data_IF_378565944434
#
_entry.id   IF_378565944434
#
_cell.length_a   1.000
_cell.length_b   1.000
_cell.length_c   1.000
_cell.angle_alpha   90.00
_cell.angle_beta   90.00
_cell.angle_gamma   90.00
#
_symmetry.space_group_name_H-M   'P 1'
#
loop_
_entity.id
_entity.type
_entity.pdbx_description
1 polymer ?
#
# COMPACT_ATOMS: atom_id res chain seq x y z
N UNK A 1 19.58 -0.35 -21.88
CA UNK A 1 17.82 0.07 -22.15
C UNK A 1 17.19 -1.56 -21.63
N UNK A 2 16.79 -1.38 -20.93
CA UNK A 2 16.28 -2.35 -20.03
C UNK A 2 15.03 -2.32 -20.05
N UNK A 3 13.82 -3.49 -20.41
CA UNK A 3 12.66 -3.04 -20.64
C UNK A 3 11.84 -3.05 -19.66
N UNK A 4 11.35 -2.07 -19.82
CA UNK A 4 9.69 -1.18 -18.76
C UNK A 4 9.72 -2.31 -18.03
N UNK A 5 8.79 -3.80 -17.97
CA UNK A 5 8.47 -4.64 -17.51
C UNK A 5 9.44 -4.98 -16.08
N UNK A 6 10.77 -5.53 -16.76
CA UNK A 6 11.93 -5.40 -15.82
C UNK A 6 12.39 -4.24 -14.68
N UNK A 7 12.20 -3.15 -15.37
CA UNK A 7 12.50 -2.22 -14.90
C UNK A 7 11.56 -1.86 -13.60
N UNK A 8 9.98 -1.99 -13.75
CA UNK A 8 8.91 -1.48 -12.85
C UNK A 8 9.34 -3.03 -11.64
N UNK A 9 10.22 -3.98 -11.95
CA UNK A 9 10.33 -5.35 -11.23
C UNK A 9 11.44 -4.99 -9.93
N UNK A 10 12.35 -4.13 -11.07
CA UNK A 10 13.45 -3.51 -10.27
C UNK A 10 13.38 -2.59 -8.77
N UNK A 11 12.19 -1.77 -9.66
CA UNK A 11 11.29 -0.42 -8.64
C UNK A 11 10.78 -1.46 -7.39
N UNK A 12 10.03 -2.65 -7.47
CA UNK A 12 9.96 -3.16 -6.43
C UNK A 12 10.43 -4.15 -5.40
N UNK A 13 11.58 -4.06 -5.96
CA UNK A 13 12.63 -5.16 -5.46
C UNK A 13 13.57 -4.04 -4.32
N UNK A 14 13.55 -2.58 -4.96
CA UNK A 14 14.27 -1.44 -3.96
C UNK A 14 13.52 -0.70 -3.20
N UNK A 15 11.88 -1.25 -2.92
CA UNK A 15 10.96 -0.81 -2.20
C UNK A 15 11.06 -2.11 -1.17
N UNK A 16 11.73 -2.99 -1.49
CA UNK A 16 12.10 -4.35 -0.40
C UNK A 16 10.52 -5.19 -0.47
N UNK A 17 9.83 -4.91 -1.18
CA UNK A 17 8.79 -6.28 -1.34
C UNK A 17 9.54 -7.50 -1.51
N UNK A 18 8.69 -8.36 -0.98
CA UNK A 18 8.59 -9.78 -0.57
C UNK A 18 7.80 -10.40 -1.41
N UNK A 19 6.54 -10.23 -1.35
CA UNK A 19 5.43 -11.05 -1.83
C UNK A 19 4.37 -10.27 -2.68
N UNK A 20 4.03 -10.86 -3.84
CA UNK A 20 3.11 -10.28 -4.23
C UNK A 20 1.61 -11.18 -4.76
N UNK A 21 0.56 -11.04 -4.19
CA UNK A 21 -0.56 -11.87 -4.27
C UNK A 21 -1.09 -11.36 -5.55
N UNK A 22 -2.07 -12.64 -6.31
CA UNK A 22 -2.34 -12.05 -7.68
C UNK A 22 -3.31 -13.55 -8.37
N UNK A 23 -4.12 -12.88 -9.06
CA UNK A 23 -4.57 -13.81 -10.24
C UNK A 23 -3.41 -13.26 -11.00
N UNK A 24 -2.79 -14.59 -12.58
CA UNK A 24 -2.51 -13.73 -13.36
C UNK A 24 -3.39 -13.50 -14.96
N UNK A 25 -3.16 -13.01 -15.81
CA UNK A 25 -4.07 -12.25 -17.14
C UNK A 25 -3.13 -12.35 -17.98
N UNK A 26 -3.95 -11.88 -19.22
CA UNK A 26 -3.12 -11.63 -20.55
C UNK A 26 -2.44 -10.60 -20.69
N UNK A 27 -2.92 -9.33 -19.99
CA UNK A 27 -2.44 -7.75 -20.08
C UNK A 27 -1.65 -7.40 -19.28
N UNK A 28 -1.01 -9.03 -18.15
CA UNK A 28 0.13 -8.74 -17.48
C UNK A 28 1.23 -9.79 -17.34
N UNK A 29 1.12 -10.83 -18.64
CA UNK A 29 2.16 -11.16 -19.13
C UNK A 29 3.21 -10.84 -19.30
N UNK A 30 3.77 -9.62 -19.66
CA UNK A 30 5.19 -9.15 -19.17
C UNK A 30 5.77 -8.71 -18.17
N UNK A 31 4.70 -8.49 -17.36
CA UNK A 31 5.25 -7.86 -15.79
C UNK A 31 5.54 -9.63 -15.36
N UNK A 32 4.51 -10.29 -15.52
CA UNK A 32 4.52 -12.05 -14.99
C UNK A 32 5.90 -12.52 -15.30
N UNK A 33 6.20 -12.56 -16.87
CA UNK A 33 7.56 -13.04 -17.19
C UNK A 33 8.89 -12.54 -16.60
N UNK A 34 8.72 -11.19 -16.27
CA UNK A 34 9.51 -10.49 -15.86
C UNK A 34 9.86 -10.60 -14.13
N UNK A 35 8.65 -10.95 -13.47
CA UNK A 35 8.25 -11.40 -11.95
C UNK A 35 9.21 -13.23 -12.05
N UNK A 36 8.89 -13.58 -13.30
CA UNK A 36 9.43 -14.91 -12.81
C UNK A 36 11.32 -15.06 -13.14
N UNK A 37 11.89 -13.81 -13.60
CA UNK A 37 13.23 -13.88 -13.38
C UNK A 37 13.64 -13.32 -12.11
N UNK A 38 12.87 -12.59 -11.03
CA UNK A 38 12.91 -12.42 -9.46
C UNK A 38 13.09 -13.25 -8.45
N UNK A 39 14.86 -13.27 -8.19
CA UNK A 39 15.15 -13.97 -6.81
C UNK A 39 14.48 -13.50 -5.71
N UNK A 40 14.06 -12.23 -5.83
CA UNK A 40 13.88 -11.69 -4.13
C UNK A 40 12.24 -11.64 -3.84
N UNK A 41 11.39 -11.73 -4.94
CA UNK A 41 9.95 -11.88 -4.69
C UNK A 41 9.13 -12.80 -5.23
N UNK A 42 8.33 -13.63 -4.07
CA UNK A 42 7.56 -14.22 -4.29
C UNK A 42 6.21 -13.86 -5.08
N UNK A 43 5.97 -14.94 -6.11
CA UNK A 43 4.39 -14.29 -6.68
C UNK A 43 3.49 -15.80 -5.94
N UNK A 44 2.43 -15.10 -4.92
CA UNK A 44 1.22 -16.06 -3.90
C UNK A 44 -0.31 -16.17 -5.51
N UNK A 45 -0.04 -17.31 -5.58
CA UNK A 45 -1.28 -17.20 -6.85
C UNK A 45 -2.86 -17.60 -5.92
N UNK A 46 -3.43 -16.69 -6.30
CA UNK A 46 -5.27 -16.82 -5.46
C UNK A 46 -5.71 -17.24 -6.23
N UNK A 47 -7.34 -17.39 -6.14
CA UNK A 47 -7.85 -18.11 -6.74
C UNK A 47 -8.89 -16.72 -7.45
N UNK A 48 -8.78 -15.55 -6.65
CA UNK A 48 -9.45 -14.29 -6.78
C UNK A 48 -8.89 -13.39 -6.34
N UNK A 49 -9.13 -12.02 -7.17
CA UNK A 49 -8.21 -10.71 -6.99
C UNK A 49 -8.18 -10.15 -5.36
N UNK A 50 -9.91 -9.80 -4.98
CA UNK A 50 -10.45 -9.92 -4.12
C UNK A 50 -9.84 -10.38 -2.89
N UNK A 51 -9.33 -11.37 -2.96
CA UNK A 51 -8.58 -12.47 -1.81
C UNK A 51 -7.46 -12.28 -1.45
N UNK A 52 -6.46 -11.85 -3.00
CA UNK A 52 -5.24 -11.30 -3.04
C UNK A 52 -5.20 -9.88 -2.30
N UNK A 53 -5.92 -9.38 -2.84
CA UNK A 53 -6.09 -7.50 -2.35
C UNK A 53 -6.13 -7.50 -0.75
N UNK A 54 -6.97 -8.63 0.15
CA UNK A 54 -7.11 -9.08 1.14
C UNK A 54 -6.15 -9.21 1.69
N UNK A 55 -5.20 -10.41 1.03
CA UNK A 55 -3.62 -10.73 1.64
C UNK A 55 -2.77 -9.84 1.74
N UNK A 56 -2.58 -8.67 0.61
CA UNK A 56 -1.81 -7.58 0.42
C UNK A 56 -2.03 -6.69 1.38
N UNK A 57 -3.07 -6.36 1.81
CA UNK A 57 -3.66 -5.27 2.95
C UNK A 57 -3.50 -5.77 4.33
N UNK A 58 -3.50 -7.09 4.82
CA UNK A 58 -3.11 -7.39 6.19
C UNK A 58 -1.83 -7.91 6.10
N UNK A 59 -0.78 -8.17 5.15
CA UNK A 59 0.31 -8.37 5.09
C UNK A 59 0.76 -6.79 5.56
N UNK A 60 0.72 -5.59 5.01
CA UNK A 60 0.54 -3.92 4.99
C UNK A 60 0.04 -3.62 6.48
N UNK A 61 -0.68 -4.42 6.74
CA UNK A 61 -1.21 -3.85 8.38
C UNK A 61 -0.26 -4.36 9.23
N UNK A 62 0.32 -5.79 8.74
CA UNK A 62 1.23 -6.75 10.21
C UNK A 62 2.60 -6.30 10.05
N UNK A 63 3.32 -6.18 8.95
CA UNK A 63 4.46 -5.43 8.94
C UNK A 63 4.68 -4.45 8.84
N UNK A 64 3.91 -3.24 8.22
CA UNK A 64 3.89 -2.04 8.10
C UNK A 64 4.93 -1.38 6.92
N UNK A 65 5.25 -2.83 6.37
CA UNK A 65 5.59 -2.21 4.31
C UNK A 65 4.11 -1.94 3.99
N UNK A 66 4.30 -1.53 2.42
CA UNK A 66 2.86 -1.96 1.50
C UNK A 66 3.27 -3.30 1.04
N UNK A 67 2.09 -3.57 1.08
CA UNK A 67 1.59 -4.69 0.48
C UNK A 67 1.25 -4.73 -0.79
N UNK A 68 1.80 -5.83 -1.82
CA UNK A 68 1.65 -5.83 -3.27
C UNK A 68 0.60 -6.98 -3.73
N UNK A 69 -0.24 -6.49 -4.47
CA UNK A 69 -1.40 -7.87 -5.07
C UNK A 69 -1.59 -6.49 -6.41
N UNK A 70 -1.80 -8.23 -7.54
CA UNK A 70 -2.09 -8.07 -8.94
C UNK A 70 -2.90 -8.61 -9.55
N UNK A 71 -3.36 -7.96 -10.64
CA UNK A 71 -4.73 -8.38 -11.25
C UNK A 71 -4.67 -7.98 -12.98
N UNK A 72 -5.39 -8.44 -13.67
CA UNK A 72 -5.52 -7.99 -14.99
C UNK A 72 -6.71 -6.88 -14.84
N UNK A 73 -7.06 -6.11 -16.37
CA UNK A 73 -7.65 -4.99 -16.23
C UNK A 73 -9.10 -5.57 -16.11
N UNK A 74 -9.75 -4.70 -16.57
CA UNK A 74 -11.36 -4.59 -16.41
C UNK A 74 -12.12 -5.78 -15.15
N UNK A 75 -12.63 -7.19 -15.11
CA UNK A 75 -12.71 -7.59 -14.16
C UNK A 75 -11.75 -7.87 -13.18
N UNK A 76 -11.17 -8.04 -13.46
CA UNK A 76 -10.26 -8.45 -12.60
C UNK A 76 -9.43 -7.07 -11.56
N UNK A 77 -9.31 -5.80 -12.17
CA UNK A 77 -9.38 -4.87 -11.39
C UNK A 77 -10.53 -3.91 -10.45
N UNK A 78 -11.94 -4.90 -10.93
CA UNK A 78 -13.11 -3.99 -10.31
C UNK A 78 -13.17 -5.53 -9.23
N UNK A 79 -12.44 -6.38 -9.27
CA UNK A 79 -12.44 -7.20 -8.04
C UNK A 79 -11.59 -6.93 -7.18
N UNK A 80 -10.77 -5.69 -7.23
CA UNK A 80 -10.05 -4.84 -6.29
C UNK A 80 -10.25 -3.96 -5.41
N UNK A 81 -11.78 -3.60 -5.74
CA UNK A 81 -12.59 -2.73 -5.54
C UNK A 81 -13.06 -2.29 -3.71
N UNK A 82 -13.07 -4.00 -3.64
CA UNK A 82 -13.35 -3.96 -2.00
C UNK A 82 -12.17 -4.11 -1.25
N UNK A 83 -11.07 -4.49 -2.05
CA UNK A 83 -10.14 -4.74 -1.00
C UNK A 83 -9.39 -3.75 -0.94
N UNK A 84 -9.27 -2.53 -1.98
CA UNK A 84 -9.11 -1.13 -1.77
C UNK A 84 -9.18 -0.34 -0.65
N UNK A 85 -10.82 -0.25 -1.01
CA UNK A 85 -11.93 -0.02 0.60
C UNK A 85 -11.54 -0.14 1.29
N UNK A 86 -11.26 -1.55 1.67
CA UNK A 86 -10.93 -1.72 2.89
C UNK A 86 -9.68 -1.55 3.38
N UNK A 87 -8.35 -1.50 2.81
CA UNK A 87 -7.27 -0.75 2.91
C UNK A 87 -7.39 0.34 3.39
N UNK A 88 -7.88 1.14 2.70
CA UNK A 88 -8.02 2.49 3.10
C UNK A 88 -8.55 3.35 4.22
N UNK A 89 -9.69 2.43 4.29
CA UNK A 89 -10.75 2.63 6.22
C UNK A 89 -9.91 2.46 6.99
N UNK A 90 -9.34 0.73 6.65
CA UNK A 90 -9.15 -0.33 7.74
C UNK A 90 -7.45 0.61 7.88
N UNK A 91 -6.60 1.51 7.13
CA UNK A 91 -5.55 2.46 6.82
C UNK A 91 -4.25 1.20 7.30
N UNK A 92 -4.37 0.15 5.78
CA UNK A 92 -3.52 -0.61 5.72
C UNK A 92 -2.62 -0.25 4.47
N UNK A 93 -1.30 -0.01 4.50
CA UNK A 93 -0.44 0.11 3.03
C UNK A 93 -0.55 -0.90 2.24
N UNK A 94 -1.26 -0.40 0.89
CA UNK A 94 -1.17 -1.65 0.15
C UNK A 94 -1.20 -0.72 -1.57
N UNK A 95 -0.48 -1.51 -2.42
CA UNK A 95 -0.49 -0.84 -3.98
C UNK A 95 -1.02 -2.20 -4.66
N UNK A 96 -2.29 -1.55 -5.68
CA UNK A 96 -2.57 -2.80 -6.47
C UNK A 96 -2.07 -2.47 -7.95
N UNK A 97 -2.00 -3.54 -8.70
CA UNK A 97 -1.23 -3.51 -9.97
C UNK A 97 -2.44 -3.96 -10.93
N UNK A 98 -3.11 -3.09 -11.43
CA UNK A 98 -3.69 -3.56 -12.79
C UNK A 98 -2.94 -3.67 -14.30
N UNK A 99 -3.01 -5.04 -15.05
CA UNK A 99 -3.18 -4.85 -16.30
C UNK A 99 -3.76 -3.56 -17.38
N UNK A 100 -3.45 -3.08 -18.65
CA UNK A 100 -4.10 -2.44 -19.48
C UNK A 100 -4.08 -2.85 -20.46
N UNK A 101 -5.11 -2.78 -21.75
CA UNK A 101 -4.47 -2.60 -23.47
C UNK A 101 -4.17 -1.35 -23.85
N UNK A 102 -3.62 -1.28 -24.90
CA UNK A 102 -2.69 -0.55 -25.55
C UNK A 102 -2.89 0.05 -25.45
N UNK A 103 -2.71 1.41 -24.71
CA UNK A 103 -2.94 2.90 -25.28
C UNK A 103 -1.85 3.87 -26.00
N UNK A 104 -0.94 3.30 -26.51
CA UNK A 104 -0.53 4.04 -28.05
C UNK A 104 -0.41 3.66 -28.74
N UNK A 105 -0.85 2.47 -29.41
CA UNK A 105 -1.11 1.00 -30.42
C UNK A 105 -2.42 1.12 -30.51
N UNK A 106 -3.37 1.81 -30.47
CA UNK A 106 -4.85 1.06 -30.65
C UNK A 106 -5.03 0.03 -31.80
N UNK A 107 -4.93 -1.21 -31.33
CA UNK A 107 -4.97 -2.21 -32.24
C UNK A 107 -6.14 -3.32 -32.00
N UNK A 108 -7.23 -2.88 -30.94
CA UNK A 108 -8.14 -3.69 -30.66
C UNK A 108 -9.29 -3.46 -30.53
N UNK A 109 -10.37 -4.23 -30.30
CA UNK A 109 -11.84 -3.77 -29.91
C UNK A 109 -12.01 -3.46 -28.37
N UNK A 110 -12.84 -2.52 -27.97
CA UNK A 110 -13.31 -2.24 -26.45
C UNK A 110 -13.78 -3.29 -26.06
N UNK A 111 -13.08 -4.50 -25.70
CA UNK A 111 -13.25 -5.60 -24.90
C UNK A 111 -12.38 -5.73 -23.18
N UNK A 112 -13.45 -5.29 -22.48
CA UNK A 112 -12.97 -4.92 -21.30
C UNK A 112 -12.62 -3.60 -20.57
N UNK A 113 -12.43 -2.89 -21.79
CA UNK A 113 -12.12 -1.57 -21.46
C UNK A 113 -12.65 -0.78 -19.94
N UNK A 114 -12.62 -0.51 -19.10
CA UNK A 114 -13.26 0.34 -18.16
C UNK A 114 -12.33 1.35 -17.61
N UNK A 115 -12.31 2.31 -17.41
CA UNK A 115 -12.01 3.56 -16.44
C UNK A 115 -11.24 3.46 -15.13
N UNK A 116 -10.45 2.26 -14.87
CA UNK A 116 -9.45 1.51 -13.44
C UNK A 116 -9.48 2.72 -12.70
N UNK A 117 -9.03 4.01 -13.36
CA UNK A 117 -8.07 4.98 -12.55
C UNK A 117 -9.25 5.94 -11.90
N UNK A 118 -10.25 6.18 -12.87
CA UNK A 118 -11.37 7.06 -11.80
C UNK A 118 -12.25 5.95 -11.01
N UNK A 119 -12.51 5.00 -11.02
CA UNK A 119 -13.16 3.65 -10.47
C UNK A 119 -12.22 3.18 -9.19
N UNK A 120 -11.20 3.50 -8.91
CA UNK A 120 -10.49 3.74 -8.64
C UNK A 120 -9.77 5.03 -7.08
N UNK A 121 -10.22 5.86 -7.61
CA UNK A 121 -10.26 7.40 -7.26
C UNK A 121 -10.73 7.54 -5.80
N UNK A 122 -11.58 7.19 -5.83
CA UNK A 122 -12.54 7.72 -4.39
C UNK A 122 -12.21 6.71 -3.34
N UNK A 123 -11.37 5.44 -3.94
CA UNK A 123 -10.81 4.16 -2.80
C UNK A 123 -9.57 4.15 -2.59
N UNK A 124 -8.53 5.21 -2.77
CA UNK A 124 -7.25 5.31 -3.01
C UNK A 124 -6.97 6.52 -2.37
N UNK A 125 -5.18 6.42 -2.40
CA UNK A 125 -4.55 7.82 -1.81
C UNK A 125 -4.32 8.49 -3.04
N UNK A 126 -3.85 7.44 -3.96
CA UNK A 126 -3.73 7.77 -5.51
C UNK A 126 -3.73 6.30 -6.30
N UNK A 127 -4.21 7.14 -7.79
CA UNK A 127 -4.08 5.81 -8.45
C UNK A 127 -3.72 6.64 -9.73
N UNK A 128 -3.05 5.62 -10.65
CA UNK A 128 -2.41 6.30 -12.13
C UNK A 128 -1.84 5.60 -13.30
N UNK A 129 -2.45 5.51 -14.32
CA UNK A 129 -2.16 4.88 -15.59
C UNK A 129 -0.95 5.49 -15.83
N UNK A 130 0.10 4.39 -16.13
CA UNK A 130 1.58 4.35 -16.74
C UNK A 130 1.43 4.88 -18.44
N UNK A 131 2.06 6.26 -18.37
CA UNK A 131 1.63 6.33 -19.94
C UNK A 131 3.62 6.03 -20.47
N UNK A 132 4.48 5.68 -19.99
CA UNK A 132 5.46 5.65 -20.26
C UNK A 132 6.78 5.14 -19.30
N UNK A 133 7.67 4.52 -19.85
CA UNK A 133 8.50 3.67 -19.31
C UNK A 133 9.35 4.20 -18.33
N UNK A 134 9.71 5.58 -18.92
CA UNK A 134 10.60 6.72 -18.01
C UNK A 134 9.77 6.87 -17.09
N UNK A 135 8.48 6.86 -16.54
CA UNK A 135 7.90 7.04 -15.21
C UNK A 135 7.64 6.52 -14.38
N UNK A 136 8.57 5.10 -14.55
CA UNK A 136 7.92 3.58 -13.83
C UNK A 136 8.75 4.34 -12.50
N UNK A 137 9.61 4.63 -12.11
CA UNK A 137 10.35 4.97 -11.13
C UNK A 137 9.71 5.90 -10.47
N UNK A 138 8.87 6.76 -10.77
CA UNK A 138 8.72 7.92 -10.12
C UNK A 138 7.45 7.52 -9.36
N UNK A 139 6.58 6.82 -10.57
CA UNK A 139 5.43 6.69 -10.05
C UNK A 139 5.14 5.49 -8.88
N UNK A 140 6.40 4.32 -9.09
CA UNK A 140 6.46 3.31 -8.31
C UNK A 140 6.79 3.70 -6.64
N UNK A 141 8.05 4.99 -6.70
CA UNK A 141 8.30 5.82 -5.50
C UNK A 141 7.14 6.44 -4.65
N UNK A 142 6.94 7.31 -5.50
CA UNK A 142 5.40 8.29 -5.12
C UNK A 142 4.17 7.47 -4.88
N UNK A 143 3.64 5.97 -5.55
CA UNK A 143 2.21 5.09 -4.68
C UNK A 143 2.97 4.64 -3.52
N UNK A 144 4.37 3.83 -3.19
CA UNK A 144 4.71 3.42 -2.10
C UNK A 144 4.78 4.43 -0.67
N UNK A 145 5.22 5.54 -1.05
CA UNK A 145 5.55 6.76 -0.57
C UNK A 145 4.21 7.43 0.45
N UNK A 146 3.08 7.17 -0.56
CA UNK A 146 2.02 7.99 -0.07
C UNK A 146 0.62 6.48 0.71
N UNK A 147 1.15 5.04 0.01
CA UNK A 147 0.29 4.14 0.72
C UNK A 147 1.06 4.01 2.32
N UNK A 148 2.38 4.42 2.65
CA UNK A 148 2.89 3.83 3.88
C UNK A 148 2.30 5.69 4.56
N UNK A 149 3.01 6.73 3.86
CA UNK A 149 2.17 7.83 4.51
C UNK A 149 1.01 8.43 6.09
N UNK A 150 0.99 8.94 6.41
CA UNK A 150 0.24 8.81 7.64
C UNK A 150 -1.57 9.39 7.27
N UNK A 151 -2.55 8.90 7.20
CA UNK A 151 -2.96 7.59 7.72
C UNK A 151 -2.11 6.87 6.37
N UNK A 152 -1.57 5.83 6.52
CA UNK A 152 -1.41 4.48 5.69
C UNK A 152 -2.61 4.44 4.91
N UNK A 153 -2.86 3.49 3.88
CA UNK A 153 -4.21 3.31 2.81
C UNK A 153 -3.59 3.08 1.24
N UNK A 154 -4.56 2.86 0.88
CA UNK A 154 -4.23 2.08 -0.92
C UNK A 154 -4.31 2.68 -1.80
N UNK A 155 -3.13 2.13 -2.69
CA UNK A 155 -2.28 3.29 -3.73
C UNK A 155 -2.78 2.23 -4.97
N UNK A 156 -2.77 3.04 -6.21
CA UNK A 156 -3.30 1.40 -7.45
C UNK A 156 -2.52 2.83 -8.93
N UNK A 157 -1.63 0.99 -9.46
CA UNK A 157 -1.00 1.39 -10.88
C UNK A 157 -1.39 0.66 -12.04
N UNK A 158 -2.25 1.26 -12.71
CA UNK A 158 -2.64 0.55 -13.93
C UNK A 158 -1.28 0.70 -15.18
N UNK A 159 -0.84 -1.17 -15.04
CA UNK A 159 0.22 -1.06 -16.21
C UNK A 159 -0.40 -1.45 -17.50
N UNK A 160 -0.08 -0.34 -18.26
CA UNK A 160 -0.52 -1.10 -19.95
C UNK A 160 0.15 -2.08 -20.33
N UNK A 161 -0.17 -2.68 -21.35
CA UNK A 161 0.51 -3.93 -21.92
C UNK A 161 1.55 -3.07 -22.90
N UNK A 162 1.34 -2.37 -24.25
CA UNK A 162 2.42 -1.44 -24.90
C UNK A 162 3.36 -0.87 -24.15
N UNK A 163 2.89 -0.10 -22.73
CA UNK A 163 4.56 0.48 -22.04
C UNK A 163 5.07 -0.48 -21.11
N UNK A 164 4.69 -1.75 -20.90
CA UNK A 164 5.35 -2.76 -20.56
C UNK A 164 6.45 -3.57 -21.23
N UNK A 165 6.20 -3.25 -22.90
CA UNK A 165 7.11 -3.80 -23.66
C UNK A 165 8.08 -2.55 -23.90
N UNK A 166 7.74 -1.36 -23.54
CA UNK A 166 9.16 -0.35 -23.98
C UNK A 166 10.54 -0.70 -23.40
N UNK A 167 11.15 -0.01 -24.15
CA UNK A 167 12.64 0.47 -23.94
C UNK A 167 13.16 1.51 -23.23
N UNK A 168 14.08 1.23 -21.86
CA UNK A 168 14.23 2.81 -21.04
C UNK A 168 15.73 2.50 -20.82
N UNK A 169 16.71 3.75 -20.53
CA UNK A 169 17.82 3.84 -19.78
C UNK A 169 17.44 4.32 -18.29
N UNK A 170 15.90 4.42 -17.39
CA UNK A 170 16.11 4.83 -16.59
C UNK A 170 16.10 3.64 -15.51
N UNK A 171 16.60 4.03 -14.33
CA UNK A 171 16.83 3.46 -13.23
C UNK A 171 15.99 3.76 -12.15
N UNK A 172 15.68 2.35 -11.17
CA UNK A 172 14.70 2.33 -9.81
C UNK A 172 15.36 3.64 -9.12
N UNK A 173 14.40 4.10 -8.30
CA UNK A 173 14.62 5.07 -7.70
C UNK A 173 15.07 4.39 -6.06
N UNK A 174 15.98 5.15 -5.30
CA UNK A 174 16.12 4.49 -3.68
C UNK A 174 15.15 5.23 -3.12
N UNK A 175 14.56 3.88 -2.11
CA UNK A 175 13.54 4.10 -0.86
C UNK A 175 14.32 5.44 0.09
N UNK A 176 13.41 6.60 -0.19
CA UNK A 176 13.81 7.75 0.86
C UNK A 176 12.80 6.99 2.51
N UNK A 177 13.43 7.89 2.86
CA UNK A 177 12.69 7.21 4.46
C UNK A 177 11.89 8.47 4.90
N UNK A 178 10.50 8.14 5.19
CA UNK A 178 9.77 9.09 5.19
C UNK A 178 9.57 9.31 6.90
N UNK A 179 10.19 10.81 7.53
CA UNK A 179 9.42 10.90 9.10
C UNK A 179 7.93 11.24 9.35
N UNK A 180 7.55 10.65 10.14
CA UNK A 180 6.42 11.24 10.82
C UNK A 180 6.49 12.17 11.13
N UNK A 181 5.26 12.87 10.94
CA UNK A 181 5.15 14.18 11.88
C UNK A 181 5.49 13.51 13.56
N UNK A 182 6.20 14.10 14.30
CA UNK A 182 6.22 14.71 15.56
C UNK A 182 5.37 16.17 16.03
N UNK A 183 5.10 15.38 17.67
CA UNK A 183 4.27 16.73 18.38
C UNK A 183 5.57 17.68 18.85
N UNK A 184 4.83 18.55 18.93
CA UNK A 184 5.90 19.86 19.33
C UNK A 184 5.68 19.67 20.96
N UNK A 185 7.23 20.09 21.20
CA UNK A 185 7.30 19.67 22.89
C UNK A 185 6.51 21.23 23.63
N UNK A 186 5.84 21.82 23.31
CA UNK A 186 4.82 23.21 24.06
C UNK A 186 3.36 22.10 23.96
N UNK A 187 3.49 21.08 22.68
CA UNK A 187 1.86 20.77 22.55
C UNK A 187 1.76 19.14 23.74
N UNK A 188 2.98 18.84 23.74
CA UNK A 188 3.13 17.79 24.71
C UNK A 188 3.05 18.22 26.10
N UNK A 189 3.56 19.70 26.45
CA UNK A 189 3.52 19.54 27.97
C UNK A 189 2.06 20.36 27.97
N UNK A 190 1.20 20.63 27.62
CA UNK A 190 0.04 20.99 27.61
C UNK A 190 -0.79 19.76 27.88
N UNK A 191 -0.39 18.98 27.32
CA UNK A 191 -1.20 17.62 27.29
C UNK A 191 -0.72 16.58 28.39
N UNK A 192 0.26 17.12 29.15
CA UNK A 192 0.52 16.37 30.64
C UNK A 192 -0.29 17.54 31.63
N UNK A 193 -0.13 18.97 31.54
CA UNK A 193 -0.72 19.65 32.75
C UNK A 193 -2.23 19.13 32.78
N UNK A 194 -3.03 18.84 31.27
CA UNK A 194 -4.44 18.81 31.33
C UNK A 194 -4.69 17.36 31.87
N UNK A 195 -3.58 16.32 31.54
CA UNK A 195 -3.84 14.95 32.60
C UNK A 195 -3.51 15.05 34.11
N UNK A 196 -2.76 16.03 34.40
CA UNK A 196 -2.38 16.20 35.72
C UNK A 196 -3.44 16.57 36.64
N UNK A 197 -4.12 17.64 36.27
CA UNK A 197 -5.54 18.47 36.25
C UNK A 197 -6.50 17.50 36.59
N UNK A 198 -6.60 16.24 35.76
CA UNK A 198 -7.87 15.86 35.51
C UNK A 198 -7.84 14.69 36.81
N UNK A 199 -9.80 14.60 37.57
CA UNK A 199 -9.64 13.89 38.26
C UNK A 199 -10.12 12.40 38.39
N UNK A 200 -10.52 12.19 36.97
CA UNK A 200 -10.77 10.69 36.50
C UNK A 200 -10.36 10.89 34.91
N UNK A 201 -9.36 10.71 34.39
CA UNK A 201 -8.83 10.35 32.56
C UNK A 201 -8.78 9.06 32.60
N UNK A 202 -9.17 8.83 31.12
CA UNK A 202 -9.37 8.08 30.60
C UNK A 202 -8.77 7.90 29.49
N UNK A 203 -7.88 6.83 28.97
CA UNK A 203 -7.15 6.96 27.70
C UNK A 203 -7.92 5.73 26.33
N UNK A 204 -7.95 6.69 25.41
CA UNK A 204 -8.89 5.93 24.33
C UNK A 204 -7.77 5.82 23.01
N UNK A 205 -7.50 4.22 22.79
CA UNK A 205 -6.24 3.63 22.35
C UNK A 205 -7.45 3.10 20.76
N UNK A 206 -6.33 4.18 19.71
CA UNK A 206 -7.10 3.95 18.51
C UNK A 206 -5.91 2.91 17.41
N UNK A 207 -6.56 2.58 16.30
CA UNK A 207 -5.53 1.93 15.37
C UNK A 207 -4.05 2.69 15.09
N UNK A 208 -3.40 4.03 15.30
CA UNK A 208 -2.56 4.59 15.57
C UNK A 208 -1.77 3.60 16.14
N UNK A 209 -2.22 3.24 17.36
CA UNK A 209 -1.42 3.13 18.50
C UNK A 209 -0.67 1.09 17.96
N UNK A 210 -1.42 0.85 17.34
CA UNK A 210 -1.06 -0.83 16.39
C UNK A 210 0.39 -0.40 15.51
N UNK A 211 1.83 0.03 16.23
CA UNK A 211 3.02 0.76 15.97
C UNK A 211 3.82 -0.15 16.82
N UNK A 212 4.92 -0.91 16.44
CA UNK A 212 6.21 -1.38 17.43
C UNK A 212 6.76 -0.86 18.43
N UNK A 213 6.84 0.89 18.35
CA UNK A 213 7.41 1.65 19.14
C UNK A 213 6.51 2.60 20.24
N UNK A 214 5.14 2.48 19.49
CA UNK A 214 3.62 3.00 20.14
C UNK A 214 3.27 2.65 20.84
N UNK A 215 3.34 1.19 21.09
CA UNK A 215 2.56 0.22 21.88
C UNK A 215 3.21 -0.09 23.53
N UNK A 216 5.25 -0.18 23.09
CA UNK A 216 5.73 0.24 24.21
C UNK A 216 5.86 1.24 24.71
N UNK A 217 5.91 2.44 24.28
CA UNK A 217 5.76 3.48 24.85
C UNK A 217 4.67 3.94 25.45
N UNK A 218 3.38 3.61 25.28
CA UNK A 218 2.06 3.67 25.58
C UNK A 218 1.92 2.97 27.06
N UNK A 219 2.17 1.49 27.30
CA UNK A 219 2.70 0.43 28.07
C UNK A 219 3.04 1.78 29.24
N UNK A 220 4.27 2.02 28.76
CA UNK A 220 5.25 2.43 29.71
C UNK A 220 4.26 3.74 30.96
N UNK A 221 3.71 4.32 29.77
CA UNK A 221 2.66 5.72 30.43
C UNK A 221 1.89 5.19 31.34
N UNK A 222 0.90 3.84 30.82
CA UNK A 222 0.19 3.47 31.86
C UNK A 222 0.52 3.23 32.54
N UNK A 223 1.63 2.21 32.96
CA UNK A 223 2.02 1.44 34.03
C UNK A 223 2.71 2.90 35.08
N UNK A 224 2.52 3.32 34.31
CA UNK A 224 3.43 5.01 35.64
C UNK A 224 2.20 5.91 35.63
N UNK A 225 1.27 6.05 35.32
CA UNK A 225 0.23 6.72 35.56
C UNK A 225 -0.83 6.11 36.62
N UNK A 226 -0.84 4.72 35.88
CA UNK A 226 -2.11 4.21 36.75
C UNK A 226 -3.63 4.65 35.55
N UNK A 227 -3.74 5.59 34.74
CA UNK A 227 -4.90 5.87 33.99
C UNK A 227 -5.44 4.23 33.20
N UNK A 228 -6.88 4.51 33.41
CA UNK A 228 -7.23 3.55 33.18
C UNK A 228 -7.41 3.75 31.50
N UNK A 229 -7.41 3.02 30.52
CA UNK A 229 -7.98 2.95 29.18
C UNK A 229 -8.58 1.69 28.37
N UNK A 230 -9.75 2.05 27.51
CA UNK A 230 -10.22 1.46 26.61
C UNK A 230 -9.40 1.64 25.15
N UNK A 231 -10.07 0.32 24.38
CA UNK A 231 -9.79 0.00 23.13
C UNK A 231 -10.58 0.11 22.11
N UNK A 232 -10.58 1.19 20.74
CA UNK A 232 -11.18 0.93 19.90
C UNK A 232 -11.03 -0.38 19.16
N UNK A 233 -11.87 -0.92 18.55
CA UNK A 233 -11.71 -1.88 17.63
C UNK A 233 -10.22 -2.13 16.88
N UNK A 234 -9.89 -1.24 16.11
CA UNK A 234 -8.40 -1.29 15.66
C UNK A 234 -7.31 -1.08 16.48
N UNK A 235 -7.81 -0.24 17.32
CA UNK A 235 -6.53 -0.46 18.66
C UNK A 235 -6.74 -2.28 19.76
N UNK A 236 -7.39 -2.80 19.21
CA UNK A 236 -7.56 -3.67 19.87
C UNK A 236 -5.69 -4.58 20.04
N UNK A 237 -5.45 -5.02 20.98
CA UNK A 237 -3.89 -5.96 20.90
C UNK A 237 -2.83 -5.44 21.07
N UNK A 238 -2.88 -3.58 20.89
CA UNK A 238 -2.02 -2.55 21.39
C UNK A 238 -1.14 -2.91 22.53
N UNK A 239 -2.12 -3.03 23.67
CA UNK A 239 -1.79 -2.92 25.33
C UNK A 239 -2.70 -4.24 25.47
N UNK A 240 -2.20 -5.45 26.43
CA UNK A 240 -2.82 -6.77 26.66
C UNK A 240 -3.47 -6.16 27.70
N UNK A 241 -5.04 -6.58 27.77
CA UNK A 241 -6.37 -5.68 28.60
C UNK A 241 -6.39 -7.15 30.09
N UNK A 242 -5.62 -7.98 30.29
CA UNK A 242 -5.59 -9.34 31.14
C UNK A 242 -4.92 -8.23 32.84
#
# INVERSE_FOLDING_TARGET
MTKASDLFIQCLEEEGVEYIFGVPGEENLDFLDSLSRSNKIKLILTRHEQGAGFMAATYGRHTGKTGVCVATLGPGATNFVTAAAYAQLGGMPILMITGQKPIKKSKQGRFQIIDVVEMMGPVTKFTHQLASADNIPSRIREAFRLAEEEKPGATHIEFPEDVADEQTDSTPLKRSLVRRPTADAKAVRAAVEKLEDARSPILVIGAGANRKMTSRMLLQLIEKTGIPFITTQLGKGVIDEK
#
